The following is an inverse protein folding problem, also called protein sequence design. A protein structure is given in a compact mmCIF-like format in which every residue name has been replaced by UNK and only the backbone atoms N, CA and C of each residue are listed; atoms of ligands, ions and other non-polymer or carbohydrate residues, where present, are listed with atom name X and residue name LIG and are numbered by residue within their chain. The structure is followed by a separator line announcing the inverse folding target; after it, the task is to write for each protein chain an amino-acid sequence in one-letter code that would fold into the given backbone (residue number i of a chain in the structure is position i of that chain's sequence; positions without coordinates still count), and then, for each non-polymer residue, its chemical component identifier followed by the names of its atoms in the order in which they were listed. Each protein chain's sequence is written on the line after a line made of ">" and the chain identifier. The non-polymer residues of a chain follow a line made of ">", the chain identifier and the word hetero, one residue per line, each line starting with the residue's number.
data_IF_069044640745
#
_entry.id   IF_069044640745
#
_cell.length_a   1.000
_cell.length_b   1.000
_cell.length_c   1.000
_cell.angle_alpha   90.00
_cell.angle_beta   90.00
_cell.angle_gamma   90.00
#
_symmetry.space_group_name_H-M   'P 1'
#
loop_
_entity.id
_entity.type
_entity.pdbx_description
1 polymer ?
#
# COMPACT_ATOMS: atom_id res chain seq x y z
N UNK A 1 -8.78 -22.77 3.41
CA UNK A 1 -8.84 -20.84 2.92
C UNK A 1 -7.28 -20.55 3.48
N UNK A 2 -6.54 -20.59 2.35
CA UNK A 2 -5.13 -19.58 2.48
C UNK A 2 -5.58 -18.36 2.65
N UNK A 3 -5.04 -17.96 4.21
CA UNK A 3 -5.12 -16.41 4.38
C UNK A 3 -3.85 -15.77 3.54
N UNK A 4 -4.00 -14.18 3.69
CA UNK A 4 -3.18 -13.39 2.58
C UNK A 4 -1.93 -13.13 3.59
N UNK A 5 -0.65 -12.50 2.96
CA UNK A 5 -0.38 -11.85 4.10
C UNK A 5 -1.12 -10.72 3.78
N UNK A 6 -0.98 -9.44 4.64
CA UNK A 6 -1.24 -8.54 4.88
C UNK A 6 0.14 -7.24 4.94
N UNK A 7 0.12 -6.18 4.67
CA UNK A 7 0.98 -5.33 4.46
C UNK A 7 0.52 -3.88 4.35
N UNK A 8 0.64 -3.25 5.69
CA UNK A 8 0.18 -1.35 6.01
C UNK A 8 1.17 -1.00 5.09
N UNK A 9 0.73 0.08 4.30
CA UNK A 9 1.86 1.19 3.57
C UNK A 9 1.59 2.78 4.20
N UNK A 10 2.22 3.71 4.55
CA UNK A 10 1.77 5.05 4.57
C UNK A 10 2.87 5.82 4.10
N UNK A 11 3.69 5.32 3.85
CA UNK A 11 4.72 6.59 2.89
C UNK A 11 6.30 6.37 3.20
N UNK A 12 6.01 6.01 4.85
CA UNK A 12 7.28 5.69 5.16
C UNK A 12 7.95 4.88 4.93
N UNK A 13 9.55 4.89 5.08
CA UNK A 13 10.81 4.21 4.68
C UNK A 13 10.59 2.60 5.39
N UNK A 14 9.93 2.86 7.10
CA UNK A 14 9.51 1.75 7.91
C UNK A 14 8.48 0.66 7.12
N UNK A 15 7.32 1.78 6.52
CA UNK A 15 6.12 1.04 5.93
C UNK A 15 6.74 0.46 4.79
N UNK A 16 8.00 0.91 4.00
CA UNK A 16 8.53 -0.03 2.74
C UNK A 16 9.25 -0.77 2.85
N UNK A 17 10.20 -0.97 4.23
CA UNK A 17 10.91 -2.04 4.68
C UNK A 17 9.58 -2.94 4.99
N UNK A 18 8.54 -3.08 5.43
CA UNK A 18 7.51 -3.40 5.88
C UNK A 18 6.95 -4.43 4.59
N UNK A 19 6.96 -3.78 4.03
CA UNK A 19 6.35 -4.07 2.35
C UNK A 19 7.22 -5.37 1.52
N UNK A 20 8.50 -5.05 1.85
CA UNK A 20 9.07 -5.37 1.12
C UNK A 20 9.67 -6.85 1.81
N UNK A 21 9.67 -6.95 3.02
CA UNK A 21 9.46 -8.21 4.26
C UNK A 21 8.21 -9.20 3.80
N UNK A 22 7.39 -8.48 3.60
CA UNK A 22 5.75 -8.87 3.20
C UNK A 22 6.00 -9.79 2.29
N UNK A 23 6.23 -9.28 0.76
CA UNK A 23 6.77 -9.69 -0.30
C UNK A 23 7.41 -11.31 -0.64
N UNK A 24 8.71 -10.78 0.38
CA UNK A 24 9.54 -12.30 0.17
C UNK A 24 8.83 -13.30 1.10
N UNK A 25 8.35 -12.63 2.09
CA UNK A 25 7.61 -13.56 2.67
C UNK A 25 6.39 -14.51 1.89
N UNK A 26 5.71 -13.88 1.21
CA UNK A 26 4.16 -14.03 0.54
C UNK A 26 4.98 -15.49 -0.69
N UNK A 27 6.07 -14.95 -1.33
CA UNK A 27 7.13 -15.95 -2.30
C UNK A 27 7.58 -16.98 -1.45
N UNK A 28 7.69 -17.25 -0.54
CA UNK A 28 8.29 -18.20 0.35
C UNK A 28 7.55 -19.14 0.34
N UNK A 29 6.36 -18.67 0.64
CA UNK A 29 5.29 -19.15 1.42
C UNK A 29 4.08 -19.90 0.76
N UNK A 30 4.38 -19.05 -0.93
CA UNK A 30 3.14 -18.97 -2.31
C UNK A 30 1.75 -18.74 -1.84
N UNK A 31 2.08 -17.83 -1.03
CA UNK A 31 0.58 -17.27 -0.84
C UNK A 31 0.44 -15.70 -1.46
N UNK A 32 -0.98 -14.98 -1.50
CA UNK A 32 -1.01 -13.73 -1.72
C UNK A 32 -0.83 -12.51 -0.98
N UNK A 33 -0.35 -11.61 -1.39
CA UNK A 33 0.24 -10.37 -0.85
C UNK A 33 -1.46 -9.47 -0.87
N UNK A 34 -1.40 -8.76 0.39
CA UNK A 34 -2.63 -7.95 0.17
C UNK A 34 -2.00 -6.45 0.83
N UNK A 35 -2.10 -5.43 0.30
CA UNK A 35 -1.47 -3.83 0.32
C UNK A 35 -2.61 -3.37 0.30
N UNK A 36 -2.24 -2.69 2.06
CA UNK A 36 -3.38 -1.91 2.47
C UNK A 36 -2.72 -0.67 3.14
N UNK A 37 -3.30 0.59 2.55
CA UNK A 37 -3.02 2.08 2.60
C UNK A 37 -4.52 2.39 3.59
N UNK A 38 -4.32 2.85 4.84
CA UNK A 38 -5.60 3.77 5.91
C UNK A 38 -5.23 5.22 5.46
N UNK A 39 -6.24 5.96 5.32
CA UNK A 39 -6.39 7.22 5.08
C UNK A 39 -7.51 7.83 5.40
N UNK A 40 -7.49 8.85 6.40
CA UNK A 40 -8.58 9.60 6.73
C UNK A 40 -8.64 11.03 6.23
N UNK A 41 -9.87 11.22 5.73
CA UNK A 41 -9.98 12.89 5.08
C UNK A 41 -9.96 13.56 6.33
N UNK A 42 -9.05 14.52 6.40
CA UNK A 42 -8.21 15.62 6.96
C UNK A 42 -9.13 17.00 6.35
N UNK A 43 -10.11 17.73 7.18
CA UNK A 43 -10.34 19.25 6.97
C UNK A 43 -8.94 20.09 7.61
N UNK A 44 -8.41 20.71 6.97
CA UNK A 44 -7.20 21.43 7.54
C UNK A 44 -7.98 23.10 7.47
N UNK A 45 -8.46 23.34 8.47
CA UNK A 45 -8.96 24.55 8.73
C UNK A 45 -10.29 25.05 7.60
N UNK A 46 -10.91 26.05 8.11
CA UNK A 46 -12.14 26.69 7.52
C UNK A 46 -12.40 27.03 6.14
N UNK A 47 -11.35 27.62 5.58
CA UNK A 47 -10.61 27.68 4.70
C UNK A 47 -10.26 26.50 3.07
N UNK A 48 -9.60 24.95 3.92
CA UNK A 48 -9.54 24.31 2.98
C UNK A 48 -11.15 23.52 2.93
N UNK A 49 -11.76 24.06 2.01
CA UNK A 49 -12.67 23.07 1.24
C UNK A 49 -11.62 22.19 0.48
N UNK A 50 -11.31 21.07 1.30
CA UNK A 50 -10.39 19.86 1.05
C UNK A 50 -10.85 19.43 -0.74
N UNK A 51 -10.55 19.12 -1.78
CA UNK A 51 -11.61 18.39 -2.97
C UNK A 51 -10.95 17.15 -2.47
N UNK A 52 -12.14 16.13 -2.07
CA UNK A 52 -12.07 14.95 -1.33
C UNK A 52 -11.44 13.97 -2.11
N UNK A 53 -11.99 14.35 -3.77
CA UNK A 53 -11.76 13.34 -4.94
C UNK A 53 -9.92 13.57 -4.62
N UNK A 54 -9.56 14.40 -5.35
CA UNK A 54 -8.03 15.04 -5.14
C UNK A 54 -7.25 13.99 -4.39
N UNK A 55 -7.12 14.62 -2.67
CA UNK A 55 -6.73 13.59 -1.68
C UNK A 55 -6.97 12.58 -1.89
N UNK A 56 -8.25 11.53 -1.78
CA UNK A 56 -8.11 10.40 -2.29
C UNK A 56 -7.39 9.94 -3.56
N UNK A 57 -7.09 10.91 -4.26
CA UNK A 57 -6.11 10.32 -5.59
C UNK A 57 -4.78 10.13 -4.91
N UNK A 58 -4.21 11.43 -4.60
CA UNK A 58 -3.10 11.41 -3.75
C UNK A 58 -2.58 10.27 -2.99
N UNK A 59 -3.54 10.14 -2.33
CA UNK A 59 -3.62 8.64 -1.41
C UNK A 59 -3.61 7.05 -2.21
N UNK A 60 -4.00 7.49 -3.14
CA UNK A 60 -3.98 5.96 -3.95
C UNK A 60 -2.89 5.67 -4.71
N UNK A 61 -2.46 7.06 -5.61
CA UNK A 61 -1.04 7.28 -6.07
C UNK A 61 -0.12 6.69 -5.37
N UNK A 62 0.24 6.92 -4.11
CA UNK A 62 1.41 6.72 -2.90
C UNK A 62 1.78 5.35 -2.91
N UNK A 63 0.06 4.68 -2.87
CA UNK A 63 -0.02 3.10 -2.58
C UNK A 63 0.09 2.48 -3.42
N UNK A 64 -0.36 2.74 -4.91
CA UNK A 64 0.51 2.30 -6.61
C UNK A 64 1.46 1.92 -6.51
N UNK A 65 2.42 3.53 -6.27
CA UNK A 65 4.11 3.57 -5.88
C UNK A 65 4.14 2.72 -5.26
N UNK A 66 4.36 2.26 -4.58
CA UNK A 66 4.19 1.26 -3.14
C UNK A 66 4.35 -0.43 -3.67
N UNK A 67 2.89 -0.38 -4.58
CA UNK A 67 3.06 -1.49 -5.46
C UNK A 67 3.70 -1.85 -6.50
N UNK A 68 3.95 -1.05 -7.15
CA UNK A 68 4.98 -1.02 -8.24
C UNK A 68 6.15 -1.45 -8.40
N UNK A 69 6.69 -0.63 -7.17
CA UNK A 69 8.08 -0.76 -6.89
C UNK A 69 8.13 -2.64 -6.08
N UNK A 70 7.11 -2.87 -5.68
CA UNK A 70 7.24 -4.45 -5.03
C UNK A 70 7.50 -5.51 -6.12
N UNK A 71 6.22 -5.12 -7.31
CA UNK A 71 5.82 -6.15 -8.26
C UNK A 71 6.91 -5.77 -9.29
N UNK A 72 7.55 -5.01 -9.29
CA UNK A 72 9.62 -4.78 -10.15
C UNK A 72 10.21 -5.53 -9.46
N UNK A 73 10.01 -6.17 -8.30
CA UNK A 73 10.72 -6.80 -7.29
C UNK A 73 10.26 -8.45 -7.56
N UNK A 74 9.07 -8.50 -7.91
CA UNK A 74 8.39 -9.73 -7.18
C UNK A 74 7.53 -10.23 -8.15
N UNK A 75 7.80 -10.18 -9.80
CA UNK A 75 7.31 -10.70 -10.84
C UNK A 75 5.63 -11.68 -11.07
N UNK A 76 6.37 -12.12 -10.11
CA UNK A 76 5.10 -13.43 -9.90
C UNK A 76 4.20 -13.52 -9.08
N UNK A 77 4.61 -12.48 -7.60
CA UNK A 77 3.72 -12.36 -7.01
C UNK A 77 2.08 -11.93 -6.95
N UNK A 78 1.36 -12.38 -7.07
CA UNK A 78 0.05 -11.92 -6.54
C UNK A 78 -0.10 -10.90 -5.72
N UNK A 79 -0.40 -9.76 -5.82
CA UNK A 79 -0.63 -8.85 -5.20
C UNK A 79 -2.49 -8.24 -5.47
N UNK A 80 -2.89 -7.83 -4.20
CA UNK A 80 -4.23 -7.45 -4.27
C UNK A 80 -4.62 -6.50 -3.21
#
# INVERSE_FOLDING_TARGET
>A
MTRPITAGVDGSEESRAALAWAGREAERRGLPLRVVHAWHFEVHDAFDLGDRDAQRQRVREMADEAVRDLTARHPGLAVT
#
